data_IF_720596350155
#
_entry.id   IF_720596350155
#
_cell.length_a   1.000
_cell.length_b   1.000
_cell.length_c   1.000
_cell.angle_alpha   90.00
_cell.angle_beta   90.00
_cell.angle_gamma   90.00
#
_symmetry.space_group_name_H-M   'P 1'
#
loop_
_entity.id
_entity.type
_entity.pdbx_description
1 polymer ?
#
# COMPACT_ATOMS: atom_id res chain seq x y z
N UNK A 1 -11.20 7.42 8.36
CA UNK A 1 -10.25 8.23 7.71
C UNK A 1 -9.87 7.40 6.03
N UNK A 2 -9.77 7.99 4.91
CA UNK A 2 -9.83 8.18 3.45
C UNK A 2 -8.33 8.54 2.65
N UNK A 3 -7.40 7.55 2.65
CA UNK A 3 -6.49 8.36 2.27
C UNK A 3 -6.42 7.20 0.90
N UNK A 4 -5.30 7.72 -0.36
CA UNK A 4 -5.06 7.46 -0.96
C UNK A 4 -3.39 7.73 -1.34
N UNK A 5 -2.93 6.18 -1.70
CA UNK A 5 -1.20 6.09 -1.19
C UNK A 5 -0.80 5.13 -2.85
N UNK A 6 0.40 5.99 -3.04
CA UNK A 6 1.05 5.01 -4.70
C UNK A 6 1.98 3.95 -3.87
N UNK A 7 1.61 3.20 -4.04
CA UNK A 7 2.60 1.08 -3.74
C UNK A 7 3.55 1.34 -4.85
N UNK A 8 4.02 2.34 -5.51
CA UNK A 8 5.81 2.28 -5.96
C UNK A 8 5.06 1.42 -7.16
N UNK A 9 6.48 0.99 -8.03
CA UNK A 9 6.32 0.36 -9.07
C UNK A 9 6.73 -1.41 -9.15
N UNK A 10 6.12 -1.92 -7.30
CA UNK A 10 5.89 -3.17 -7.26
C UNK A 10 6.98 -3.62 -5.93
N UNK A 11 7.48 -3.26 -5.50
CA UNK A 11 8.30 -3.44 -4.13
C UNK A 11 7.94 -2.53 -3.50
N UNK A 12 7.59 -3.63 -2.11
CA UNK A 12 7.62 -2.49 -1.22
C UNK A 12 8.45 -1.95 -0.38
N UNK A 13 9.78 -2.58 -0.41
CA UNK A 13 10.98 -1.62 0.01
C UNK A 13 11.15 -0.52 -0.68
N UNK A 14 10.29 -0.16 -2.64
CA UNK A 14 10.51 0.89 -3.49
C UNK A 14 9.30 2.02 -2.21
N UNK A 15 8.71 1.26 -1.23
CA UNK A 15 7.40 2.44 -1.10
C UNK A 15 7.80 3.36 -0.19
N UNK A 16 7.27 4.70 0.15
CA UNK A 16 7.66 5.62 1.07
C UNK A 16 7.16 4.89 2.16
N UNK A 17 7.79 5.56 3.33
CA UNK A 17 7.12 4.95 4.99
C UNK A 17 5.81 5.12 5.45
N UNK A 18 5.38 6.68 4.83
CA UNK A 18 4.04 7.28 5.24
C UNK A 18 3.39 6.62 4.26
N UNK A 19 3.37 5.84 2.91
CA UNK A 19 2.26 5.23 2.89
C UNK A 19 2.67 3.90 2.74
N UNK A 20 3.58 3.12 3.46
CA UNK A 20 3.75 1.75 4.20
C UNK A 20 2.76 1.92 5.76
N UNK A 21 2.65 3.12 6.63
CA UNK A 21 2.31 3.07 7.97
C UNK A 21 0.94 3.24 6.94
N UNK A 22 0.03 3.84 6.38
CA UNK A 22 -1.43 4.12 6.21
C UNK A 22 -1.51 2.96 5.48
N UNK A 23 -1.11 2.35 5.12
CA UNK A 23 -1.31 0.87 4.99
C UNK A 23 -1.75 -0.46 6.06
N UNK A 24 -0.65 -0.33 6.52
CA UNK A 24 -0.80 -1.01 8.07
C UNK A 24 -1.77 -0.63 8.96
N UNK A 25 -2.14 0.68 8.95
CA UNK A 25 -3.09 1.50 9.67
C UNK A 25 -4.49 1.04 9.45
N UNK A 26 -4.38 0.87 8.17
CA UNK A 26 -6.41 0.95 7.28
C UNK A 26 -6.85 -0.29 7.72
N UNK A 27 -7.93 -0.29 8.03
CA UNK A 27 -9.00 -1.56 8.37
C UNK A 27 -9.14 -1.96 7.10
N UNK A 28 -9.58 -1.56 6.12
CA UNK A 28 -9.65 -2.09 4.90
C UNK A 28 -9.14 -1.17 3.79
N UNK A 29 -8.53 -1.81 3.01
CA UNK A 29 -7.98 -1.44 1.61
C UNK A 29 -8.39 -1.91 0.34
N UNK A 30 -8.75 -1.11 -0.72
CA UNK A 30 -9.41 -1.07 -2.10
C UNK A 30 -8.32 -1.06 -2.85
N UNK A 31 -7.95 -1.88 -3.34
CA UNK A 31 -6.95 -1.87 -4.83
C UNK A 31 -6.99 -3.41 -5.70
N UNK A 32 -5.92 -2.68 -6.69
CA UNK A 32 -6.03 -3.68 -7.87
C UNK A 32 -5.52 -5.09 -7.32
N UNK A 33 -5.43 -6.01 -7.68
CA UNK A 33 -5.20 -7.24 -6.63
C UNK A 33 -3.55 -7.68 -6.90
N UNK A 34 -3.49 -7.50 -8.36
CA UNK A 34 -1.63 -7.97 -8.72
C UNK A 34 -0.77 -7.13 -8.38
N UNK A 35 -1.14 -5.43 -8.00
CA UNK A 35 -0.05 -4.71 -7.07
C UNK A 35 0.33 -5.17 -5.92
N UNK A 36 -0.44 -6.10 -4.95
CA UNK A 36 0.34 -6.35 -3.83
C UNK A 36 1.30 -7.97 -3.74
N UNK A 37 2.24 -7.59 -3.57
CA UNK A 37 3.20 -8.80 -2.92
C UNK A 37 2.23 -10.09 -2.45
N UNK A 38 1.80 -11.51 -3.19
CA UNK A 38 1.15 -12.57 -3.16
C UNK A 38 2.18 -13.22 -2.09
N UNK A 39 1.73 -12.84 -0.41
CA UNK A 39 3.42 -12.87 0.68
C UNK A 39 4.13 -12.20 1.21
#
# INVERSE_FOLDING_TARGET
>A
MLSVIGIGPGSQAMMTMEAIDALQAAEIVVGLQNLYPSG
#
